data_IF_441238993422
#
_entry.id   IF_441238993422
#
_cell.length_a   1.000
_cell.length_b   1.000
_cell.length_c   1.000
_cell.angle_alpha   90.00
_cell.angle_beta   90.00
_cell.angle_gamma   90.00
#
_symmetry.space_group_name_H-M   'P 1'
#
loop_
_entity.id
_entity.type
_entity.pdbx_description
1 polymer ?
#
# COMPACT_ATOMS: atom_id res chain seq x y z
N UNK A 1 13.57 -3.52 -2.33
CA UNK A 1 13.77 -4.83 -2.55
C UNK A 1 12.66 -5.91 -1.41
N UNK A 2 12.05 -5.55 -0.64
CA UNK A 2 11.45 -6.76 0.42
C UNK A 2 10.35 -6.48 -0.21
N UNK A 3 9.47 -6.44 -0.35
CA UNK A 3 8.16 -6.46 -0.96
C UNK A 3 7.91 -7.43 -2.23
N UNK A 4 9.25 -7.25 -3.26
CA UNK A 4 9.56 -8.26 -4.43
C UNK A 4 9.42 -9.89 -3.82
N UNK A 5 10.86 -9.31 -2.46
CA UNK A 5 10.98 -10.65 -2.08
C UNK A 5 9.83 -11.38 -1.33
N UNK A 6 8.97 -11.01 -0.53
CA UNK A 6 7.61 -11.24 0.18
C UNK A 6 7.13 -12.08 -0.95
N UNK A 7 6.93 -11.22 -2.65
CA UNK A 7 5.91 -12.37 -3.42
C UNK A 7 7.20 -13.30 -3.62
N UNK A 8 8.01 -13.39 -4.13
CA UNK A 8 8.64 -14.42 -4.10
C UNK A 8 8.83 -15.83 -3.06
N UNK A 9 8.74 -15.76 -2.09
CA UNK A 9 8.12 -16.02 -1.20
C UNK A 9 6.75 -16.51 -0.67
N UNK A 10 6.10 -15.84 -1.90
CA UNK A 10 4.20 -16.81 -2.13
C UNK A 10 3.60 -15.29 -1.18
N UNK A 11 4.30 -14.51 -0.63
CA UNK A 11 2.64 -13.35 -0.25
C UNK A 11 2.22 -12.90 -1.31
N UNK A 12 1.31 -12.78 -1.27
CA UNK A 12 -0.34 -11.63 -2.72
C UNK A 12 0.76 -10.24 -2.24
N UNK A 13 0.88 -9.60 -3.40
CA UNK A 13 1.37 -8.01 -3.93
C UNK A 13 0.90 -7.21 -2.49
N UNK A 14 -0.66 -7.82 -2.30
CA UNK A 14 -1.27 -6.45 -1.28
C UNK A 14 -0.18 -6.93 0.42
N UNK A 15 -0.21 -8.04 0.83
CA UNK A 15 0.40 -8.50 1.97
C UNK A 15 2.37 -7.94 1.90
N UNK A 16 2.66 -8.45 0.93
CA UNK A 16 3.76 -7.55 0.62
C UNK A 16 4.15 -6.50 0.47
N UNK A 17 3.14 -5.42 -0.52
CA UNK A 17 3.60 -4.33 0.41
C UNK A 17 2.81 -3.48 1.40
N UNK A 18 2.20 -4.37 2.54
CA UNK A 18 1.85 -3.99 3.88
C UNK A 18 3.33 -4.17 4.95
N UNK A 19 3.79 -5.15 4.37
CA UNK A 19 4.86 -5.72 5.59
C UNK A 19 6.13 -4.83 4.91
N UNK A 20 6.49 -4.45 3.41
CA UNK A 20 7.31 -2.94 3.07
C UNK A 20 7.01 -2.35 4.14
N UNK A 21 5.81 -0.91 4.19
CA UNK A 21 5.44 -0.02 4.84
C UNK A 21 4.98 -0.67 6.14
N UNK A 22 4.84 -1.48 6.98
CA UNK A 22 5.21 -1.69 8.25
C UNK A 22 6.38 -1.68 8.95
N UNK A 23 7.88 -2.39 8.28
CA UNK A 23 8.49 -2.14 8.41
C UNK A 23 9.28 -1.19 8.52
N UNK A 24 9.11 0.24 7.57
CA UNK A 24 9.27 1.26 7.47
C UNK A 24 8.52 1.98 9.07
N UNK A 25 7.25 2.11 9.23
CA UNK A 25 6.96 2.54 10.03
C UNK A 25 7.21 1.95 11.57
N UNK A 26 7.55 0.50 11.92
CA UNK A 26 8.43 0.33 12.88
C UNK A 26 9.38 1.45 13.35
N UNK A 27 10.44 1.66 12.18
CA UNK A 27 11.30 3.11 12.48
C UNK A 27 10.86 4.40 12.65
N UNK A 28 10.19 4.72 11.65
CA UNK A 28 9.45 5.90 11.54
C UNK A 28 7.93 6.11 11.64
N UNK A 29 7.35 5.96 13.08
CA UNK A 29 5.88 5.97 13.03
C UNK A 29 5.15 7.02 11.76
N UNK A 30 5.57 7.95 12.26
CA UNK A 30 4.53 9.59 11.41
C UNK A 30 5.64 9.42 10.07
N UNK A 31 6.17 8.69 9.57
CA UNK A 31 5.88 8.37 8.24
C UNK A 31 4.95 8.29 7.40
N UNK A 32 5.24 9.42 6.38
CA UNK A 32 3.78 9.07 5.40
C UNK A 32 4.03 8.76 3.63
N UNK A 33 3.51 7.38 3.40
CA UNK A 33 3.75 7.15 2.28
C UNK A 33 3.34 5.69 1.96
N UNK A 34 3.72 5.34 0.70
CA UNK A 34 2.90 3.99 0.23
C UNK A 34 3.54 3.40 -0.76
N UNK A 35 3.19 2.24 -0.84
CA UNK A 35 3.95 1.24 -2.06
C UNK A 35 2.57 0.60 -2.75
N UNK A 36 2.98 0.49 -4.08
CA UNK A 36 2.15 -0.45 -4.72
C UNK A 36 2.96 -1.61 -5.25
N UNK A 37 2.47 -2.73 -5.01
CA UNK A 37 3.08 -3.70 -5.65
C UNK A 37 2.38 -4.56 -7.38
N UNK A 38 3.02 -5.10 -7.62
CA UNK A 38 2.38 -6.61 -8.68
C UNK A 38 2.67 -7.43 -8.79
N UNK A 39 2.49 -8.45 -9.41
CA UNK A 39 3.58 -9.94 -9.33
C UNK A 39 3.30 -10.43 -11.01
N UNK A 40 4.45 -11.51 -11.42
CA UNK A 40 4.05 -12.07 -12.35
C UNK A 40 3.13 -12.05 -13.25
N UNK A 41 2.22 -12.72 -12.94
CA UNK A 41 0.36 -13.15 -13.11
C UNK A 41 -0.41 -12.19 -13.21
N UNK A 42 -0.08 -10.86 -12.81
CA UNK A 42 -0.55 -9.28 -13.06
C UNK A 42 -1.76 -9.16 -11.86
N UNK A 43 -1.83 -9.99 -10.48
CA UNK A 43 -2.07 -9.63 -9.41
C UNK A 43 -1.28 -8.13 -8.66
N UNK A 44 -1.96 -7.09 -8.54
CA UNK A 44 -1.36 -5.80 -7.35
C UNK A 44 -1.76 -5.77 -6.30
N UNK A 45 -1.79 -4.74 -5.52
CA UNK A 45 -1.87 -4.10 -3.77
C UNK A 45 -1.58 -3.28 -3.27
N UNK A 46 -1.76 -2.55 -2.59
CA UNK A 46 -0.86 -1.40 -2.26
C UNK A 46 -0.94 -1.89 -0.70
N UNK A 47 0.12 -0.65 0.00
CA UNK A 47 0.18 -0.69 1.45
C UNK A 47 0.35 0.87 1.59
N UNK A 48 -0.27 1.09 2.92
CA UNK A 48 0.06 3.11 3.14
C UNK A 48 -0.22 3.16 4.75
N UNK A 49 1.02 3.98 5.06
CA UNK A 49 1.46 4.74 6.44
C UNK A 49 0.84 6.20 6.51
N UNK A 50 -0.47 6.40 7.75
CA UNK A 50 0.06 7.61 7.85
C UNK A 50 -0.78 8.73 7.10
N UNK A 51 -2.55 8.00 6.52
CA UNK A 51 -2.96 8.52 5.78
C UNK A 51 -4.40 7.39 5.97
N UNK A 52 -6.05 7.83 5.59
CA UNK A 52 -7.19 7.73 5.59
C UNK A 52 -6.91 6.43 4.63
N UNK A 53 -6.58 6.87 3.37
CA UNK A 53 -6.75 6.00 2.06
C UNK A 53 -5.52 6.46 1.10
N UNK A 54 -5.27 5.32 0.08
CA UNK A 54 -4.00 6.08 -0.73
C UNK A 54 -5.43 5.20 -2.22
N UNK A 55 -5.16 6.12 -3.02
CA UNK A 55 -5.77 6.09 -4.14
C UNK A 55 -4.32 5.90 -5.12
N UNK A 56 -4.67 4.72 -6.11
CA UNK A 56 -3.97 4.83 -6.90
C UNK A 56 -4.81 3.83 -8.90
N UNK A 57 -4.19 4.52 -9.77
CA UNK A 57 -4.91 3.95 -10.90
C UNK A 57 -4.32 2.70 -11.15
N UNK A 58 -5.27 1.89 -12.11
CA UNK A 58 -4.87 0.82 -12.73
C UNK A 58 -5.33 0.57 -14.39
N UNK A 59 -4.73 0.11 -15.03
CA UNK A 59 -5.00 -0.46 -16.30
C UNK A 59 -4.58 -1.75 -17.00
N UNK A 60 -5.41 -2.39 -17.43
CA UNK A 60 -5.20 -3.68 -17.72
C UNK A 60 -6.13 -3.97 -19.23
N UNK A 61 -6.52 -4.90 -19.79
CA UNK A 61 -7.31 -5.19 -20.67
C UNK A 61 -8.40 -5.04 -20.46
N UNK A 62 -8.82 -5.93 -18.73
CA UNK A 62 -10.13 -5.75 -18.68
C UNK A 62 -10.65 -4.39 -17.81
N UNK A 63 -10.12 -3.71 -17.68
CA UNK A 63 -10.45 -1.95 -17.41
C UNK A 63 -10.34 -1.11 -18.63
N UNK A 64 -9.92 -1.41 -19.39
CA UNK A 64 -9.76 -1.13 -21.16
C UNK A 64 -9.27 0.40 -20.98
N UNK A 65 -9.26 1.20 -19.63
CA UNK A 65 -8.56 2.58 -19.24
C UNK A 65 -8.18 2.94 -17.86
N UNK A 66 -7.86 3.50 -17.65
CA UNK A 66 -6.77 3.93 -16.49
C UNK A 66 -8.17 3.96 -15.57
N UNK A 67 -8.33 3.33 -14.36
CA UNK A 67 -8.96 3.37 -13.46
C UNK A 67 -8.69 3.34 -12.01
N UNK A 68 -9.02 4.58 -11.35
CA UNK A 68 -9.00 5.20 -10.28
C UNK A 68 -9.44 3.83 -8.85
N UNK A 69 -8.26 3.20 -8.22
CA UNK A 69 -8.98 2.57 -6.68
C UNK A 69 -8.20 2.81 -5.88
N UNK A 70 -8.65 2.61 -4.25
CA UNK A 70 -7.73 2.97 -3.68
C UNK A 70 -8.00 1.75 -2.42
N UNK A 71 -7.04 2.22 -1.64
CA UNK A 71 -6.79 1.23 0.14
C UNK A 71 -7.08 1.52 1.21
N UNK A 72 -7.74 1.71 2.46
CA UNK A 72 -7.86 1.66 3.94
C UNK A 72 -6.53 1.31 4.29
N UNK A 73 -5.55 2.69 4.44
CA UNK A 73 -3.97 2.43 5.10
C UNK A 73 -4.56 1.51 6.75
N UNK A 74 -3.35 0.87 7.00
CA UNK A 74 -3.62 -0.03 7.89
C UNK A 74 -3.16 0.93 9.37
N UNK A 75 -2.33 1.59 9.33
CA UNK A 75 -2.57 2.69 10.22
C UNK A 75 -2.50 4.13 10.21
N UNK A 76 -4.00 4.60 10.24
CA UNK A 76 -4.08 5.84 9.67
C UNK A 76 -3.47 7.05 10.92
N UNK A 77 -3.45 8.08 10.36
CA UNK A 77 -2.92 9.32 11.20
C UNK A 77 -4.34 9.57 12.85
N UNK A 78 -3.03 9.49 13.51
CA UNK A 78 -4.07 9.85 14.85
C UNK A 78 -5.18 10.78 14.65
N UNK A 79 -6.10 10.92 15.21
CA UNK A 79 -7.05 11.91 15.27
C UNK A 79 -6.56 12.80 16.00
N UNK A 80 -6.60 14.76 15.09
CA UNK A 80 -5.96 15.74 15.73
C UNK A 80 -6.93 15.84 16.37
N UNK A 81 -6.45 15.83 17.71
CA UNK A 81 -7.34 16.73 18.80
C UNK A 81 -7.14 17.99 18.53
N UNK A 82 -7.88 18.59 18.08
CA UNK A 82 -8.22 20.13 18.17
C UNK A 82 -8.38 20.54 19.46
N UNK A 83 -7.29 21.16 20.09
CA UNK A 83 -6.59 22.02 21.59
C UNK A 83 -7.81 22.93 21.40
N UNK A 84 -8.54 23.08 21.65
CA UNK A 84 -9.39 24.35 21.72
C UNK A 84 -8.85 25.26 22.88
#
# INVERSE_FOLDING_TARGET
FLAVEEMRRGATPREAAVTAVRRIAKHYPQFSGAVIAIDKNGNYGAGCNNRPNFFYYVANPLTGKATEEFINCDNPPAPKVFLN
#
